data_IF_356230382744
#
_entry.id   IF_356230382744
#
_cell.length_a   1.000
_cell.length_b   1.000
_cell.length_c   1.000
_cell.angle_alpha   90.00
_cell.angle_beta   90.00
_cell.angle_gamma   90.00
#
_symmetry.space_group_name_H-M   'P 1'
#
loop_
_entity.id
_entity.type
_entity.pdbx_description
1 polymer ?
#
# COMPACT_ATOMS: atom_id res chain seq x y z
N UNK A 1 -10.30 5.50 3.85
CA UNK A 1 -10.17 4.06 3.64
C UNK A 1 -9.21 4.25 2.60
N UNK A 2 -8.04 3.54 2.05
CA UNK A 2 -7.20 3.54 1.08
C UNK A 2 -8.44 2.63 -0.29
N UNK A 3 -8.41 3.53 -1.21
CA UNK A 3 -9.64 2.75 -2.14
C UNK A 3 -8.65 1.42 -2.67
N UNK A 4 -9.26 0.49 -3.28
CA UNK A 4 -8.79 -0.77 -4.05
C UNK A 4 -7.56 -0.42 -5.47
N UNK A 5 -7.73 0.85 -5.93
CA UNK A 5 -7.26 1.12 -6.97
C UNK A 5 -5.82 1.64 -6.68
N UNK A 6 -6.13 2.75 -5.87
CA UNK A 6 -4.38 3.21 -4.90
C UNK A 6 -3.85 1.71 -4.45
N UNK A 7 -4.47 1.25 -3.54
CA UNK A 7 -3.98 0.29 -3.03
C UNK A 7 -2.97 -1.25 -3.93
N UNK A 8 -3.94 -1.02 -4.97
CA UNK A 8 -3.56 -2.06 -6.19
C UNK A 8 -2.16 -1.47 -6.94
N UNK A 9 -2.27 -0.34 -6.88
CA UNK A 9 -1.29 0.44 -7.41
C UNK A 9 0.45 0.79 -6.57
N UNK A 10 0.14 0.63 -5.37
CA UNK A 10 1.05 0.57 -4.35
C UNK A 10 1.57 -0.43 -4.63
N UNK A 11 0.74 -1.93 -3.93
CA UNK A 11 0.85 -3.12 -4.25
C UNK A 11 2.13 -3.48 -5.46
N UNK A 12 1.59 -3.30 -6.45
CA UNK A 12 2.54 -2.99 -7.94
C UNK A 12 3.57 -2.35 -8.12
N UNK A 13 3.82 -1.03 -7.29
CA UNK A 13 4.75 -0.15 -7.83
C UNK A 13 6.02 -1.06 -6.37
N UNK A 14 5.94 -1.23 -5.45
CA UNK A 14 6.77 -2.21 -4.45
C UNK A 14 7.00 -3.79 -4.63
N UNK A 15 6.31 -4.29 -5.57
CA UNK A 15 5.85 -5.92 -5.30
C UNK A 15 7.96 -6.17 -6.05
N UNK A 16 8.52 -6.83 -5.16
CA UNK A 16 9.72 -7.50 -5.67
C UNK A 16 9.61 -8.70 -7.12
N UNK A 17 8.27 -9.43 -7.28
CA UNK A 17 7.91 -10.01 -8.36
C UNK A 17 5.80 -9.99 -8.79
N UNK A 18 6.06 -10.12 -9.79
CA UNK A 18 4.66 -10.36 -10.25
C UNK A 18 3.96 -10.97 -9.23
N UNK A 19 2.83 -10.59 -9.06
CA UNK A 19 1.90 -11.17 -7.31
C UNK A 19 2.53 -10.85 -6.16
N UNK A 20 3.70 -10.21 -6.09
CA UNK A 20 3.76 -9.97 -4.79
C UNK A 20 2.82 -9.44 -3.96
N UNK A 21 1.96 -9.93 -2.96
CA UNK A 21 1.46 -9.24 -1.81
C UNK A 21 1.94 -9.61 -0.62
N UNK A 22 2.78 -9.75 -0.27
CA UNK A 22 3.30 -10.45 0.91
C UNK A 22 4.56 -9.92 1.57
N UNK A 23 5.44 -9.48 0.72
CA UNK A 23 6.79 -9.26 1.29
C UNK A 23 6.34 -7.86 2.11
N UNK A 24 7.74 -7.35 2.81
CA UNK A 24 7.96 -6.52 4.15
C UNK A 24 7.43 -5.05 3.18
N UNK A 25 8.47 -4.64 1.89
CA UNK A 25 7.95 -3.74 1.20
C UNK A 25 6.92 -3.29 0.83
N UNK A 26 6.25 -4.27 0.22
CA UNK A 26 4.58 -3.97 0.04
C UNK A 26 3.65 -3.69 1.02
N UNK A 27 3.99 -4.65 2.19
CA UNK A 27 3.09 -4.50 3.32
C UNK A 27 3.29 -2.94 4.28
N UNK A 28 4.13 -2.64 4.34
CA UNK A 28 4.91 -1.40 4.61
C UNK A 28 4.37 -0.05 4.01
N UNK A 29 4.36 -0.51 2.35
CA UNK A 29 3.96 0.79 1.89
C UNK A 29 2.27 1.15 1.73
N UNK A 30 1.68 0.04 1.95
CA UNK A 30 0.49 -0.27 1.96
C UNK A 30 0.09 0.44 3.34
N UNK A 31 0.53 0.21 4.42
CA UNK A 31 0.62 0.80 5.77
C UNK A 31 0.48 2.14 6.31
N UNK A 32 1.93 2.22 5.47
CA UNK A 32 1.95 4.20 5.84
C UNK A 32 1.22 4.67 4.92
N UNK A 33 0.76 3.89 3.69
CA UNK A 33 -0.11 5.17 2.89
C UNK A 33 -1.61 5.04 3.60
N UNK A 34 -1.78 4.13 4.41
CA UNK A 34 -3.16 4.41 5.10
C UNK A 34 -2.96 4.50 6.54
N UNK A 35 -1.74 4.70 7.11
CA UNK A 35 -1.51 5.75 7.98
C UNK A 35 -1.46 7.40 7.64
N UNK A 36 -1.06 7.73 6.42
CA UNK A 36 -1.07 9.13 5.91
C UNK A 36 -2.58 9.47 5.77
N UNK A 37 -3.06 8.23 5.44
CA UNK A 37 -4.63 9.06 4.88
C UNK A 37 -5.19 9.08 6.07
N UNK A 38 -5.17 8.40 7.04
CA UNK A 38 -5.96 8.79 8.60
C UNK A 38 -5.36 9.42 9.23
N UNK A 39 -4.14 10.17 8.84
CA UNK A 39 -3.77 11.36 10.08
C UNK A 39 -4.26 12.50 9.20
N UNK A 40 -4.22 12.60 7.95
CA UNK A 40 -5.21 13.83 7.15
C UNK A 40 -6.78 13.83 7.01
N UNK A 41 -7.21 13.01 8.22
CA UNK A 41 -8.44 13.01 8.74
C UNK A 41 -8.84 13.32 9.85
N UNK A 42 -7.43 13.27 10.95
CA UNK A 42 -7.54 14.12 12.27
C UNK A 42 -7.32 15.47 12.52
#
# INVERSE_FOLDING_TARGET
MISKEKKQAIMAEYARTPGDTGSPEVQVAVLTARINELTEHL
#
